data_IF_318290689326
#
_entry.id   IF_318290689326
#
_cell.length_a   1.000
_cell.length_b   1.000
_cell.length_c   1.000
_cell.angle_alpha   90.00
_cell.angle_beta   90.00
_cell.angle_gamma   90.00
#
_symmetry.space_group_name_H-M   'P 1'
#
loop_
_entity.id
_entity.type
_entity.pdbx_description
1 polymer ?
#
# COMPACT_ATOMS: atom_id res chain seq x y z
N UNK A 1 -5.31 -18.31 -21.87
CA UNK A 1 -5.03 -17.01 -21.45
C UNK A 1 -4.60 -17.29 -20.31
N UNK A 2 -2.99 -17.38 -20.00
CA UNK A 2 -2.32 -16.42 -18.53
C UNK A 2 -2.85 -15.48 -18.07
N UNK A 3 -3.07 -15.78 -17.27
CA UNK A 3 -3.74 -14.45 -15.68
C UNK A 3 -2.70 -14.20 -14.45
N UNK A 4 -1.95 -12.60 -14.41
CA UNK A 4 -1.58 -12.67 -13.38
C UNK A 4 -2.11 -11.62 -12.74
N UNK A 5 -1.48 -11.40 -11.21
CA UNK A 5 -2.66 -10.67 -10.06
C UNK A 5 -1.53 -9.89 -9.76
N UNK A 6 -2.09 -8.32 -9.69
CA UNK A 6 -0.77 -7.50 -9.44
C UNK A 6 -1.44 -6.30 -8.38
N UNK A 7 -0.88 -6.31 -7.27
CA UNK A 7 -0.61 -5.69 -6.05
C UNK A 7 -0.12 -4.17 -6.67
N UNK A 8 -0.93 -3.15 -6.54
CA UNK A 8 -0.50 -1.97 -6.87
C UNK A 8 -0.49 -0.89 -5.08
N UNK A 9 0.64 -0.31 -5.15
CA UNK A 9 0.57 0.51 -4.00
C UNK A 9 -0.22 1.89 -4.84
N UNK A 10 -0.83 2.64 -3.92
CA UNK A 10 -1.08 4.10 -4.58
C UNK A 10 -0.84 5.08 -3.17
N UNK A 11 -0.08 6.01 -3.76
CA UNK A 11 0.19 7.24 -2.97
C UNK A 11 -0.50 8.16 -2.86
N UNK A 12 -1.66 8.51 -1.59
CA UNK A 12 -2.41 9.39 -1.75
C UNK A 12 -1.91 10.86 -1.15
N UNK A 13 -1.02 11.65 -1.43
CA UNK A 13 -0.09 12.66 -0.83
C UNK A 13 -0.15 13.86 -2.41
N UNK A 14 0.00 12.82 -3.29
CA UNK A 14 0.30 13.83 -4.22
C UNK A 14 -1.18 14.11 -4.83
N UNK A 15 -1.09 15.58 -4.81
CA UNK A 15 -2.74 16.67 -4.82
C UNK A 15 -2.54 16.57 -6.98
N UNK A 16 -0.91 16.25 -7.04
CA UNK A 16 -0.63 16.57 -8.43
C UNK A 16 -0.33 15.45 -9.26
N UNK A 17 -0.61 14.31 -8.87
CA UNK A 17 -0.24 13.34 -9.63
C UNK A 17 -0.46 12.29 -9.12
N UNK A 18 -1.12 10.93 -9.50
CA UNK A 18 -1.86 9.74 -9.33
C UNK A 18 -1.00 9.26 -9.65
N UNK A 19 0.04 8.64 -8.53
CA UNK A 19 1.14 7.59 -9.11
C UNK A 19 0.97 6.55 -8.00
N UNK A 20 1.05 5.19 -9.18
CA UNK A 20 0.63 4.02 -8.85
C UNK A 20 2.05 3.40 -8.70
N UNK A 21 2.77 2.26 -7.80
CA UNK A 21 3.95 1.17 -8.25
C UNK A 21 3.18 -0.14 -7.80
N UNK A 22 3.75 -0.71 -9.06
CA UNK A 22 3.82 -2.42 -8.64
C UNK A 22 4.37 -2.55 -7.31
N UNK A 23 3.53 -3.10 -6.46
CA UNK A 23 4.67 -3.81 -4.80
C UNK A 23 4.33 -5.41 -5.07
N UNK A 24 3.78 -5.81 -5.81
CA UNK A 24 3.55 -7.67 -6.03
C UNK A 24 3.03 -8.30 -7.16
N UNK A 25 3.34 -9.31 -7.44
CA UNK A 25 2.61 -9.89 -8.60
C UNK A 25 2.70 -11.31 -8.61
N UNK A 26 1.60 -11.92 -8.50
CA UNK A 26 0.77 -13.05 -7.87
C UNK A 26 0.56 -13.93 -8.94
N UNK A 27 0.10 -15.23 -9.15
CA UNK A 27 -0.07 -16.57 -9.64
C UNK A 27 -2.06 -16.66 -9.26
N UNK A 28 -2.02 -15.97 -8.08
CA UNK A 28 -3.52 -16.05 -7.90
C UNK A 28 -3.87 -15.00 -6.85
N UNK A 29 -5.30 -15.10 -6.76
CA UNK A 29 -5.72 -13.47 -5.95
C UNK A 29 -5.72 -14.09 -4.77
N UNK A 30 -5.29 -15.24 -3.97
CA UNK A 30 -5.74 -15.41 -2.68
C UNK A 30 -3.89 -14.97 -2.13
N UNK A 31 -3.20 -14.73 -2.88
CA UNK A 31 -1.87 -14.87 -2.47
C UNK A 31 -1.73 -13.06 -2.42
N UNK A 32 -2.18 -12.74 -3.64
CA UNK A 32 -2.64 -10.93 -3.69
C UNK A 32 -3.44 -10.43 -2.52
N UNK A 33 -4.15 -11.24 -2.20
CA UNK A 33 -5.22 -10.36 -1.06
C UNK A 33 -4.23 -10.97 0.56
N UNK A 34 -3.43 -11.49 0.45
CA UNK A 34 -2.45 -12.06 1.63
C UNK A 34 -1.42 -10.84 1.73
N UNK A 35 -1.41 -10.41 0.52
CA UNK A 35 -0.24 -9.35 0.33
C UNK A 35 -0.58 -7.91 0.88
N UNK A 36 -1.51 -7.80 0.40
CA UNK A 36 -1.96 -6.81 0.71
C UNK A 36 -2.58 -6.39 2.43
N UNK A 37 -3.04 -7.69 2.92
CA UNK A 37 -3.37 -8.03 4.25
C UNK A 37 -2.16 -7.37 5.28
N UNK A 38 -1.38 -8.03 4.71
CA UNK A 38 0.60 -7.84 5.45
C UNK A 38 0.44 -6.70 5.49
N UNK A 39 0.41 -6.01 4.34
CA UNK A 39 0.88 -4.60 3.82
C UNK A 39 0.10 -3.45 4.98
N UNK A 40 -1.21 -3.44 4.72
CA UNK A 40 -2.29 -3.17 5.41
C UNK A 40 -2.08 -3.36 6.90
N UNK A 41 -1.43 -4.40 7.69
CA UNK A 41 -0.98 -4.93 8.87
C UNK A 41 -0.25 -3.99 9.66
N UNK A 42 1.15 -3.72 8.25
CA UNK A 42 2.14 -2.88 8.55
C UNK A 42 2.47 -1.37 8.98
N UNK A 43 0.98 -0.88 8.26
CA UNK A 43 0.69 0.32 7.79
C UNK A 43 0.14 0.65 9.57
N UNK A 44 -0.93 -0.26 9.97
CA UNK A 44 -1.50 -0.12 11.22
C UNK A 44 -0.51 0.03 12.49
N UNK A 45 0.61 -1.05 12.18
CA UNK A 45 2.00 -0.58 13.46
C UNK A 45 2.39 0.30 13.51
N UNK A 46 2.57 1.04 11.83
CA UNK A 46 3.13 2.43 11.83
C UNK A 46 2.68 3.35 12.90
N UNK A 47 1.09 3.16 11.98
CA UNK A 47 0.04 4.28 13.24
C UNK A 47 0.21 4.11 14.60
N UNK A 48 0.16 2.46 15.60
CA UNK A 48 0.37 2.76 16.64
C UNK A 48 1.22 3.21 17.40
N UNK A 49 2.52 3.43 16.45
CA UNK A 49 3.95 3.92 16.77
C UNK A 49 3.72 5.55 16.75
N UNK A 50 3.53 5.60 15.96
CA UNK A 50 3.18 7.78 15.60
C UNK A 50 2.43 7.88 17.04
N UNK A 51 0.85 7.15 16.90
CA UNK A 51 0.14 7.18 18.65
C UNK A 51 0.86 7.57 19.36
N UNK A 52 2.17 6.39 19.71
CA UNK A 52 2.84 6.51 20.95
C UNK A 52 4.09 7.18 21.57
N UNK A 53 4.70 7.52 20.01
CA UNK A 53 5.40 8.43 19.67
C UNK A 53 4.72 9.77 20.28
N UNK A 54 3.59 10.37 19.74
CA UNK A 54 2.97 11.69 20.56
C UNK A 54 2.80 11.47 21.83
N UNK A 55 2.49 10.69 22.53
CA UNK A 55 2.40 10.27 24.17
C UNK A 55 3.16 10.45 24.84
N UNK A 56 4.54 10.43 24.10
CA UNK A 56 6.00 9.97 25.14
C UNK A 56 6.07 11.48 25.93
N UNK A 57 5.62 12.41 25.74
CA UNK A 57 5.85 13.82 26.34
C UNK A 57 6.72 14.73 25.49
N UNK A 58 6.80 16.07 26.09
CA UNK A 58 7.54 16.86 25.18
C UNK A 58 8.83 16.71 25.63
N UNK A 59 9.74 17.21 24.26
CA UNK A 59 11.60 17.00 24.18
C UNK A 59 11.70 17.90 25.15
N UNK A 60 12.99 17.73 25.95
CA UNK A 60 13.77 18.76 26.57
C UNK A 60 14.15 19.94 25.88
N UNK A 61 14.66 19.60 24.93
CA UNK A 61 15.72 20.66 24.13
C UNK A 61 15.24 20.72 22.49
N UNK A 62 16.05 21.17 21.66
CA UNK A 62 15.51 21.41 20.61
C UNK A 62 16.20 20.14 19.67
N UNK A 63 16.85 19.86 19.85
CA UNK A 63 17.73 18.74 19.33
C UNK A 63 16.76 17.68 18.99
N UNK A 64 15.98 17.26 20.29
CA UNK A 64 15.16 15.93 20.46
C UNK A 64 13.73 16.26 20.35
N UNK A 65 13.50 17.38 19.86
CA UNK A 65 12.47 17.95 19.09
C UNK A 65 12.38 18.13 17.60
N UNK A 66 13.80 18.20 17.53
CA UNK A 66 13.67 18.04 15.74
C UNK A 66 13.60 16.55 15.20
N UNK A 67 14.28 15.82 16.19
CA UNK A 67 14.69 14.62 15.86
C UNK A 67 13.04 13.34 16.16
N UNK A 68 12.45 13.95 17.12
CA UNK A 68 11.14 13.83 17.16
C UNK A 68 9.81 14.38 16.03
N UNK A 69 9.99 15.14 15.61
CA UNK A 69 9.54 15.66 14.35
C UNK A 69 9.57 14.91 12.81
N UNK A 70 10.63 14.89 13.00
CA UNK A 70 11.21 14.17 11.98
C UNK A 70 10.62 12.56 11.72
N UNK A 71 10.93 11.85 12.94
CA UNK A 71 10.49 10.62 12.82
C UNK A 71 8.86 10.48 12.99
N UNK A 72 8.31 11.23 13.93
CA UNK A 72 6.78 11.66 13.33
C UNK A 72 6.43 11.58 12.07
N UNK A 73 7.01 12.46 11.70
CA UNK A 73 6.40 12.58 9.97
C UNK A 73 6.97 11.43 8.78
N UNK A 74 8.03 10.76 9.60
CA UNK A 74 8.50 9.46 8.57
C UNK A 74 7.45 8.65 9.19
N UNK A 75 7.14 8.50 10.16
CA UNK A 75 5.59 7.47 10.31
C UNK A 75 4.55 7.79 9.84
N UNK A 76 4.43 8.94 9.81
CA UNK A 76 2.54 8.91 9.30
C UNK A 76 2.63 8.83 8.02
N UNK A 77 4.07 9.41 7.35
CA UNK A 77 3.90 9.16 5.51
C UNK A 77 3.68 7.33 5.82
N UNK A 78 3.86 6.84 6.48
CA UNK A 78 3.66 5.09 6.62
C UNK A 78 2.34 4.54 6.92
N UNK A 79 1.64 5.19 6.68
CA UNK A 79 0.38 4.60 7.83
C UNK A 79 -0.95 4.50 6.56
N UNK A 80 -2.11 4.57 6.98
CA UNK A 80 -2.91 4.63 5.79
C UNK A 80 -3.73 5.88 5.49
N UNK A 81 -3.23 6.39 5.82
CA UNK A 81 -3.76 8.10 5.39
C UNK A 81 -3.17 8.48 4.26
N UNK A 82 -1.91 7.87 4.09
CA UNK A 82 -1.07 8.30 3.29
C UNK A 82 -1.27 6.92 1.68
N UNK A 83 -1.56 6.02 2.40
CA UNK A 83 -1.04 4.29 1.52
C UNK A 83 -2.56 3.50 1.31
N UNK A 84 -2.88 3.70 -0.06
CA UNK A 84 -3.37 2.26 -0.59
C UNK A 84 -3.49 1.13 -1.35
N UNK A 85 -3.60 -0.12 -1.23
CA UNK A 85 -3.28 -0.66 -1.97
C UNK A 85 -4.72 -1.32 -3.05
N UNK A 86 -4.42 -2.03 -3.71
CA UNK A 86 -4.93 -2.37 -5.01
C UNK A 86 -5.14 -4.03 -5.24
N UNK A 87 -6.15 -4.28 -6.05
CA UNK A 87 -5.49 -5.85 -6.32
C UNK A 87 -5.98 -5.81 -8.00
N UNK A 88 -5.60 -6.25 -9.23
CA UNK A 88 -6.34 -6.00 -10.04
C UNK A 88 -5.47 -7.43 -10.83
N UNK A 89 -6.81 -8.13 -12.00
CA UNK A 89 -6.26 -9.21 -12.93
C UNK A 89 -6.02 -8.46 -13.93
N UNK A 90 -4.94 -9.18 -14.25
CA UNK A 90 -4.68 -9.23 -15.80
C UNK A 90 -4.45 -10.21 -16.57
N UNK A 91 -5.14 -10.11 -17.57
CA UNK A 91 -5.43 -11.23 -18.81
C UNK A 91 -3.82 -11.10 -19.69
N UNK A 92 -2.85 -11.73 -19.93
CA UNK A 92 -2.28 -12.14 -21.61
C UNK A 92 -1.93 -12.94 -22.15
N UNK A 93 -1.99 -12.58 -23.52
CA UNK A 93 -1.89 -13.26 -24.48
C UNK A 93 -0.97 -14.48 -24.37
N UNK A 94 -1.29 -15.45 -24.99
CA UNK A 94 0.11 -16.91 -24.70
C UNK A 94 0.93 -16.16 -25.91
N UNK A 95 0.65 -15.65 -26.61
CA UNK A 95 1.38 -15.67 -28.04
C UNK A 95 2.61 -14.44 -27.79
N UNK A 96 1.69 -13.73 -27.91
CA UNK A 96 2.54 -12.29 -27.62
C UNK A 96 3.36 -12.28 -26.10
N UNK A 97 2.26 -12.42 -25.05
CA UNK A 97 2.62 -11.75 -23.82
C UNK A 97 2.00 -10.36 -23.67
N UNK A 98 1.05 -9.75 -24.50
CA UNK A 98 0.54 -8.58 -24.27
C UNK A 98 -0.60 -8.64 -23.57
N UNK A 99 -1.03 -7.61 -22.50
CA UNK A 99 -2.21 -7.50 -21.83
C UNK A 99 -3.16 -7.05 -22.91
N UNK A 100 -4.25 -8.55 -22.88
CA UNK A 100 -5.39 -8.23 -23.16
C UNK A 100 -6.62 -7.29 -22.83
N UNK A 101 -6.70 -7.80 -21.44
CA UNK A 101 -7.57 -7.30 -20.25
C UNK A 101 -7.37 -6.80 -19.16
N UNK A 102 -7.46 -5.82 -18.50
CA UNK A 102 -7.73 -5.88 -16.81
C UNK A 102 -8.76 -5.67 -16.32
N UNK A 103 -8.67 -6.03 -15.03
CA UNK A 103 -10.36 -5.92 -14.39
C UNK A 103 -9.84 -5.76 -13.06
N UNK A 104 -10.59 -5.07 -11.85
CA UNK A 104 -9.92 -4.63 -10.73
C UNK A 104 -10.50 -5.62 -9.78
N UNK A 105 -10.16 -6.01 -8.73
CA UNK A 105 -10.88 -6.92 -7.80
C UNK A 105 -10.97 -6.44 -6.56
N UNK A 106 -11.61 -6.86 -5.94
CA UNK A 106 -12.10 -6.46 -4.13
C UNK A 106 -10.29 -7.44 -3.69
N UNK A 107 -10.19 -6.40 -2.63
CA UNK A 107 -8.52 -6.36 -2.32
C UNK A 107 -9.05 -7.95 -0.62
N UNK A 108 -10.14 -7.62 -0.40
CA UNK A 108 -10.29 -8.48 0.72
C UNK A 108 -11.46 -10.19 -0.17
N UNK A 109 -11.77 -9.85 -0.97
CA UNK A 109 -12.80 -11.43 -1.48
C UNK A 109 -12.03 -11.72 -2.56
N UNK A 110 -11.52 -10.98 -3.18
CA UNK A 110 -11.05 -11.18 -4.72
C UNK A 110 -11.88 -11.07 -5.96
N UNK A 111 -13.04 -11.20 -5.55
CA UNK A 111 -14.26 -10.98 -6.40
C UNK A 111 -14.11 -9.67 -7.28
N UNK A 112 -14.45 -9.44 -8.83
CA UNK A 112 -14.62 -8.94 -9.68
C UNK A 112 -15.58 -7.03 -9.22
N UNK A 113 -14.79 -6.14 -9.45
CA UNK A 113 -15.38 -5.18 -8.83
C UNK A 113 -16.46 -4.63 -10.33
N UNK A 114 -15.14 -4.71 -11.43
CA UNK A 114 -15.43 -4.40 -12.84
C UNK A 114 -15.66 -5.20 -13.64
#
# INVERSE_FOLDING_TARGET
>A
MDKIYIVYHHDVDSLISYDRDVYSVHDNPADGIRSIAKAYKQLEENQREYEECLRSGAPVDNKEFFELEDKLNWLLRRTRAFNRYSLEEVTLDDETGEVTSTCMLDDKTGKRIF
#
